data_IF_379075134107
#
_entry.id   IF_379075134107
#
_cell.length_a   1.000
_cell.length_b   1.000
_cell.length_c   1.000
_cell.angle_alpha   90.00
_cell.angle_beta   90.00
_cell.angle_gamma   90.00
#
_symmetry.space_group_name_H-M   'P 1'
#
loop_
_entity.id
_entity.type
_entity.pdbx_description
1 polymer ?
#
# COMPACT_ATOMS: atom_id res chain seq x y z
N UNK A 1 4.30 -14.89 -27.73
CA UNK A 1 5.49 -14.52 -26.55
C UNK A 1 4.81 -13.53 -26.00
N UNK A 2 4.35 -13.57 -24.82
CA UNK A 2 4.06 -13.03 -23.58
C UNK A 2 5.43 -12.27 -23.47
N UNK A 3 5.29 -10.85 -23.35
CA UNK A 3 6.23 -9.70 -23.11
C UNK A 3 6.44 -9.79 -21.51
N UNK A 4 7.16 -10.28 -20.70
CA UNK A 4 7.77 -9.88 -19.47
C UNK A 4 7.41 -8.51 -19.19
N UNK A 5 6.63 -7.67 -17.72
CA UNK A 5 6.37 -6.44 -17.65
C UNK A 5 7.79 -6.03 -16.92
N UNK A 6 7.87 -4.70 -17.71
CA UNK A 6 9.17 -4.08 -17.04
C UNK A 6 9.17 -3.29 -16.05
N UNK A 7 9.76 -4.10 -14.52
CA UNK A 7 9.57 -3.43 -13.45
C UNK A 7 10.16 -1.87 -13.10
N UNK A 8 9.43 -1.19 -12.39
CA UNK A 8 9.84 0.43 -12.27
C UNK A 8 9.50 0.33 -10.92
N UNK A 9 10.45 1.12 -10.66
CA UNK A 9 11.07 1.17 -9.04
C UNK A 9 10.24 2.36 -8.68
N UNK A 10 10.19 2.54 -7.47
CA UNK A 10 9.38 4.04 -6.64
C UNK A 10 9.84 3.90 -5.32
N UNK A 11 10.82 5.16 -5.36
CA UNK A 11 12.02 5.01 -3.84
C UNK A 11 10.67 5.96 -3.07
N UNK A 12 10.05 5.02 -1.99
CA UNK A 12 9.51 5.72 -1.10
C UNK A 12 10.38 6.19 0.58
N UNK A 13 11.41 6.04 -0.08
CA UNK A 13 12.06 6.29 1.76
C UNK A 13 12.40 7.63 1.61
N UNK A 14 11.85 7.83 3.22
CA UNK A 14 11.61 9.77 3.72
C UNK A 14 10.87 10.21 3.08
N UNK A 15 10.13 9.95 1.84
CA UNK A 15 8.74 10.17 1.33
C UNK A 15 7.45 9.61 2.04
N UNK A 16 6.92 10.37 3.18
CA UNK A 16 5.48 10.38 3.85
C UNK A 16 4.60 9.95 2.44
N UNK A 17 4.93 10.27 1.76
CA UNK A 17 3.98 10.28 0.34
C UNK A 17 3.64 8.49 -0.36
N UNK A 18 1.97 8.83 0.01
CA UNK A 18 1.46 7.75 -0.67
C UNK A 18 1.38 8.47 -1.91
N UNK A 19 2.26 7.74 -2.98
CA UNK A 19 1.85 8.35 -4.41
C UNK A 19 0.93 6.74 -5.27
N UNK A 20 0.15 7.36 -5.53
CA UNK A 20 -1.10 6.52 -6.50
C UNK A 20 -0.41 6.87 -8.46
N UNK A 21 0.18 5.80 -8.49
CA UNK A 21 1.03 5.93 -9.77
C UNK A 21 -0.23 5.28 -11.01
N UNK A 22 -0.70 6.40 -11.92
CA UNK A 22 -1.35 5.56 -12.72
C UNK A 22 -0.68 5.75 -13.97
N UNK A 23 -0.32 4.53 -14.31
CA UNK A 23 1.06 4.37 -15.58
C UNK A 23 0.44 3.57 -16.80
N UNK A 24 -0.67 4.56 -17.65
CA UNK A 24 -1.34 4.11 -18.62
C UNK A 24 -0.13 4.32 -20.04
N UNK A 25 0.39 3.15 -20.40
CA UNK A 25 1.51 3.67 -22.17
C UNK A 25 1.05 2.59 -22.68
N UNK A 26 0.08 2.51 -23.54
CA UNK A 26 0.08 1.63 -24.85
C UNK A 26 -0.48 0.29 -24.12
N UNK A 27 -0.17 -0.79 -24.82
CA UNK A 27 -0.29 -2.23 -24.68
C UNK A 27 0.75 -2.83 -23.56
N UNK A 28 1.90 -2.16 -23.29
CA UNK A 28 2.87 -2.19 -21.97
C UNK A 28 2.31 -2.23 -20.33
N UNK A 29 2.67 -3.39 -20.11
CA UNK A 29 2.70 -3.47 -18.38
C UNK A 29 4.02 -3.60 -18.03
N UNK A 30 3.16 -2.73 -16.87
CA UNK A 30 4.52 -1.92 -15.79
C UNK A 30 4.42 -2.76 -14.51
N UNK A 31 5.36 -3.47 -14.03
CA UNK A 31 4.91 -3.80 -12.73
C UNK A 31 5.84 -2.91 -11.45
N UNK A 32 4.91 -2.01 -11.17
CA UNK A 32 5.04 -0.92 -9.92
C UNK A 32 5.89 -1.65 -8.92
N UNK A 33 7.13 -1.23 -8.10
CA UNK A 33 7.64 -1.72 -7.06
C UNK A 33 8.20 -0.60 -6.33
N UNK A 34 7.50 -0.75 -4.99
CA UNK A 34 7.96 0.38 -3.89
C UNK A 34 9.09 -0.09 -3.48
N UNK A 35 9.87 0.73 -3.24
CA UNK A 35 11.38 0.40 -2.41
C UNK A 35 11.76 1.27 -1.36
N UNK A 36 12.65 1.21 -0.84
CA UNK A 36 13.04 1.92 1.09
C UNK A 36 12.52 0.98 1.76
N UNK A 37 13.26 1.92 3.30
CA UNK A 37 12.69 0.96 4.48
C UNK A 37 11.74 2.48 5.30
N UNK A 38 10.81 1.75 6.32
CA UNK A 38 10.63 2.68 7.36
C UNK A 38 10.94 1.47 8.96
N UNK A 39 10.72 2.61 9.89
CA UNK A 39 10.22 1.74 11.02
C UNK A 39 9.21 1.93 11.61
N UNK A 40 8.37 1.23 11.91
CA UNK A 40 7.46 0.68 12.59
C UNK A 40 7.46 0.74 13.64
N UNK A 41 7.94 1.67 14.45
CA UNK A 41 7.65 1.77 16.27
C UNK A 41 6.23 1.54 17.07
N UNK A 42 6.67 0.73 18.52
CA UNK A 42 5.67 0.68 19.40
C UNK A 42 4.86 1.76 19.86
N UNK A 43 3.59 1.95 19.32
CA UNK A 43 2.83 3.42 20.41
C UNK A 43 3.66 3.36 21.63
N UNK A 44 3.50 4.88 21.96
CA UNK A 44 3.79 4.82 23.80
C UNK A 44 3.00 4.21 24.73
N UNK A 45 1.90 4.26 24.52
CA UNK A 45 1.03 3.74 25.24
C UNK A 45 1.06 1.78 25.40
N UNK A 46 2.04 1.73 24.14
CA UNK A 46 1.86 0.40 24.43
C UNK A 46 3.38 -0.39 24.80
N UNK A 47 4.22 0.24 25.22
CA UNK A 47 6.00 0.20 25.36
C UNK A 47 6.01 -0.60 26.50
N UNK A 48 5.01 -0.47 27.64
CA UNK A 48 5.29 -0.97 28.87
C UNK A 48 4.58 -2.11 28.85
N UNK A 49 3.96 -3.33 27.42
CA UNK A 49 3.06 -4.29 27.54
C UNK A 49 4.39 -5.41 28.14
N UNK A 50 4.11 -6.34 29.31
CA UNK A 50 4.69 -7.22 29.59
C UNK A 50 5.01 -8.34 28.16
N UNK A 51 4.61 -7.97 27.19
CA UNK A 51 4.41 -9.01 25.93
C UNK A 51 5.88 -8.65 24.81
N UNK A 52 6.55 -7.24 25.34
CA UNK A 52 7.50 -7.12 24.71
C UNK A 52 9.18 -7.26 24.91
N UNK A 53 8.40 -6.74 26.56
CA UNK A 53 9.86 -7.86 27.43
C UNK A 53 9.93 -8.77 27.12
N UNK A 54 8.65 -9.65 26.94
CA UNK A 54 9.26 -11.51 27.32
C UNK A 54 9.45 -11.74 26.00
N UNK A 55 9.16 -11.20 24.73
CA UNK A 55 10.01 -11.57 23.40
C UNK A 55 11.37 -11.01 23.11
N UNK A 56 11.62 -9.84 24.36
CA UNK A 56 13.39 -9.59 24.18
C UNK A 56 13.94 -10.01 24.84
N UNK A 57 13.13 -11.13 26.18
CA UNK A 57 13.93 -11.77 26.57
C UNK A 57 14.45 -13.32 26.54
N UNK A 58 13.39 -13.51 25.66
CA UNK A 58 13.27 -14.90 25.22
C UNK A 58 13.23 -15.36 24.04
N UNK A 59 13.33 -14.38 23.16
CA UNK A 59 13.21 -14.57 21.31
C UNK A 59 14.15 -13.79 20.81
N UNK A 60 15.00 -12.84 21.84
CA UNK A 60 15.79 -11.77 21.11
C UNK A 60 14.83 -10.96 20.44
N UNK A 61 13.83 -10.71 20.06
CA UNK A 61 13.20 -9.58 19.39
C UNK A 61 12.82 -8.68 19.97
N UNK A 62 13.45 -7.50 19.62
CA UNK A 62 13.16 -6.59 20.23
C UNK A 62 12.35 -5.33 19.40
N UNK A 63 11.20 -4.56 19.78
CA UNK A 63 10.26 -4.23 18.85
C UNK A 63 10.20 -2.77 18.88
N UNK A 64 10.71 -2.19 17.57
CA UNK A 64 11.35 -0.73 17.64
C UNK A 64 10.51 0.04 18.86
N UNK A 65 11.02 0.89 19.10
CA UNK A 65 10.45 2.11 19.94
C UNK A 65 11.19 3.52 19.64
N UNK A 66 12.09 3.55 19.22
CA UNK A 66 12.99 5.06 19.24
C UNK A 66 14.21 4.77 17.71
N UNK A 67 14.15 3.52 17.56
CA UNK A 67 15.13 3.87 16.42
C UNK A 67 15.14 4.68 15.24
N UNK A 68 16.28 5.34 14.61
CA UNK A 68 16.22 6.31 13.70
C UNK A 68 16.40 5.58 12.13
N UNK A 69 15.88 6.27 10.87
CA UNK A 69 16.50 5.53 9.82
C UNK A 69 17.94 5.31 9.30
N UNK A 70 18.46 6.54 10.09
CA UNK A 70 20.14 6.87 9.99
C UNK A 70 20.86 5.77 10.11
N UNK A 71 19.93 4.78 11.07
CA UNK A 71 20.94 3.61 12.10
C UNK A 71 21.28 2.44 10.69
N UNK A 72 20.39 2.63 10.03
CA UNK A 72 20.48 1.21 9.03
C UNK A 72 20.43 1.27 7.81
N UNK A 73 21.95 0.92 7.25
CA UNK A 73 22.97 1.14 6.45
C UNK A 73 22.89 0.30 4.92
N UNK A 74 21.41 0.09 5.01
CA UNK A 74 21.06 -0.78 3.44
C UNK A 74 19.75 0.08 2.75
N UNK A 75 19.36 -0.48 1.47
CA UNK A 75 18.24 -0.08 0.85
C UNK A 75 17.78 -1.59 -0.07
N UNK A 76 16.21 -1.49 0.92
CA UNK A 76 15.51 -2.79 -0.14
C UNK A 76 14.93 -2.81 -0.85
N UNK A 77 14.47 -3.18 -1.92
CA UNK A 77 13.56 -3.73 -2.92
C UNK A 77 12.95 -4.78 -2.95
N UNK A 78 11.32 -5.14 -2.78
CA UNK A 78 10.54 -4.11 -2.41
C UNK A 78 10.79 -3.58 -1.00
N UNK A 79 9.61 -2.28 -0.81
CA UNK A 79 9.95 -1.92 0.58
C UNK A 79 9.75 -3.14 1.96
N UNK A 80 10.53 -2.65 2.63
CA UNK A 80 11.01 -3.14 3.88
C UNK A 80 10.36 -2.41 5.42
N UNK A 81 9.17 -2.44 5.51
CA UNK A 81 8.57 -1.87 7.29
C UNK A 81 9.47 -2.79 8.25
N UNK A 82 10.05 -2.01 8.84
CA UNK A 82 11.25 -2.68 10.21
C UNK A 82 10.23 -2.72 11.43
N UNK A 83 9.77 -3.49 12.21
CA UNK A 83 9.12 -3.61 13.17
C UNK A 83 9.97 -4.01 14.68
N UNK A 84 11.03 -4.73 14.73
CA UNK A 84 11.91 -5.54 15.45
C UNK A 84 13.40 -5.33 14.80
N UNK A 85 14.52 -5.36 15.89
CA UNK A 85 15.79 -5.76 15.75
C UNK A 85 16.29 -7.07 16.76
N UNK A 86 17.27 -7.35 16.45
CA UNK A 86 17.81 -8.70 17.79
C UNK A 86 18.86 -7.96 18.14
N UNK A 87 19.65 -8.49 19.34
CA UNK A 87 20.61 -8.39 20.04
C UNK A 87 22.01 -7.94 19.58
N UNK A 88 22.05 -7.93 18.21
CA UNK A 88 23.32 -8.03 16.70
C UNK A 88 22.50 -7.20 16.12
N UNK A 89 21.75 -6.19 15.92
CA UNK A 89 21.43 -5.29 15.55
C UNK A 89 20.85 -6.04 13.70
N UNK A 90 20.42 -7.07 14.10
CA UNK A 90 19.52 -7.61 12.42
C UNK A 90 18.42 -7.24 12.74
N UNK A 91 17.96 -7.19 11.63
CA UNK A 91 16.48 -6.06 11.49
C UNK A 91 15.26 -7.37 11.11
N UNK A 92 13.79 -7.30 11.74
CA UNK A 92 13.42 -7.83 11.46
C UNK A 92 12.22 -7.22 10.93
N UNK A 93 11.38 -7.53 9.23
CA UNK A 93 10.20 -6.36 9.07
C UNK A 93 9.19 -7.20 8.10
N UNK A 94 8.54 -6.56 7.83
CA UNK A 94 7.58 -7.15 6.22
C UNK A 94 8.02 -6.01 5.47
N UNK A 95 7.95 -7.60 4.19
CA UNK A 95 8.31 -7.32 2.94
C UNK A 95 7.27 -6.69 1.67
N UNK A 96 7.62 -5.44 1.05
CA UNK A 96 6.31 -4.97 -0.16
C UNK A 96 4.93 -4.02 0.81
N UNK A 97 5.35 -4.31 2.33
CA UNK A 97 3.95 -3.27 3.00
C UNK A 97 4.21 -3.53 4.26
N UNK A 98 3.58 -2.75 4.89
CA UNK A 98 3.27 -3.15 6.65
C UNK A 98 1.42 -3.13 6.82
N UNK A 99 0.77 -4.15 7.82
CA UNK A 99 -0.13 -4.22 8.30
C UNK A 99 -0.27 -4.72 9.77
N UNK A 100 -1.24 -4.67 10.72
CA UNK A 100 -1.51 -5.57 11.92
C UNK A 100 -1.13 -6.57 11.88
N UNK A 101 -0.37 -7.16 13.13
CA UNK A 101 0.26 -8.49 13.66
C UNK A 101 -1.00 -9.24 13.44
N UNK A 102 -2.11 -9.15 13.43
CA UNK A 102 -3.01 -10.20 13.73
C UNK A 102 -3.92 -10.33 12.07
N UNK A 103 -3.87 -9.58 11.14
CA UNK A 103 -4.18 -9.36 9.91
C UNK A 103 -3.25 -9.14 9.03
N UNK A 104 -2.30 -9.06 9.11
CA UNK A 104 -1.12 -9.39 8.48
C UNK A 104 -0.21 -10.47 6.99
N UNK A 105 -0.71 -10.57 5.95
CA UNK A 105 -0.78 -11.18 5.22
C UNK A 105 0.94 -10.78 4.12
N UNK A 106 1.48 -10.12 4.77
CA UNK A 106 2.64 -10.07 4.35
C UNK A 106 3.74 -10.61 5.06
N UNK A 107 4.66 -10.99 3.70
CA UNK A 107 5.90 -11.67 4.21
C UNK A 107 6.74 -11.17 5.34
N UNK A 108 7.52 -11.85 6.05
CA UNK A 108 7.91 -11.50 7.05
C UNK A 108 9.76 -11.75 6.31
N UNK A 109 10.86 -10.32 6.11
CA UNK A 109 11.96 -10.60 5.84
C UNK A 109 12.95 -10.28 7.01
N UNK A 110 14.12 -10.97 6.49
CA UNK A 110 15.13 -10.09 8.01
C UNK A 110 16.74 -9.26 7.18
N UNK A 111 17.12 -8.66 7.95
CA UNK A 111 18.27 -7.93 7.07
C UNK A 111 19.22 -8.02 8.30
N UNK A 112 20.67 -8.78 8.03
CA UNK A 112 21.51 -8.77 9.14
C UNK A 112 22.37 -7.64 8.69
N UNK A 113 23.25 -7.29 9.88
CA UNK A 113 24.36 -6.27 9.76
C UNK A 113 25.15 -6.38 8.77
N UNK A 114 25.89 -7.51 8.18
CA UNK A 114 26.56 -7.97 7.49
C UNK A 114 26.19 -7.90 6.15
N UNK A 115 24.68 -7.55 6.12
CA UNK A 115 23.98 -6.99 4.62
C UNK A 115 23.50 -8.60 3.94
N UNK A 116 23.78 -10.13 4.61
CA UNK A 116 22.72 -11.00 4.46
C UNK A 116 21.05 -10.27 4.69
N UNK A 117 20.72 -11.66 3.70
CA UNK A 117 18.90 -11.05 3.74
C UNK A 117 18.19 -12.27 2.97
N UNK A 118 16.71 -12.14 3.72
CA UNK A 118 16.03 -13.11 3.23
C UNK A 118 14.67 -12.69 4.01
N UNK A 119 13.73 -13.84 3.48
CA UNK A 119 12.20 -14.14 3.57
C UNK A 119 12.49 -15.24 4.66
N UNK A 120 11.93 -14.90 5.95
CA UNK A 120 11.60 -15.57 6.96
C UNK A 120 10.53 -16.51 7.59
N UNK A 121 9.35 -15.71 6.98
CA UNK A 121 8.17 -16.35 6.70
C UNK A 121 6.88 -15.74 6.22
N UNK A 122 6.29 -16.36 5.80
CA UNK A 122 4.77 -15.76 5.30
C UNK A 122 3.93 -14.80 5.95
N UNK A 123 3.96 -14.62 7.18
CA UNK A 123 3.30 -13.49 7.42
C UNK A 123 4.16 -13.21 9.25
N UNK A 124 3.56 -12.29 9.75
CA UNK A 124 4.03 -11.78 11.12
C UNK A 124 3.51 -12.57 11.81
N UNK A 125 2.32 -13.56 12.05
CA UNK A 125 1.97 -14.29 12.58
C UNK A 125 2.99 -15.69 12.98
N UNK A 126 2.97 -16.21 11.60
CA UNK A 126 4.14 -17.44 11.40
C UNK A 126 5.73 -17.03 11.95
N UNK A 127 6.20 -15.74 11.83
CA UNK A 127 7.13 -15.52 12.49
C UNK A 127 7.14 -15.62 14.15
N UNK A 128 5.74 -15.23 15.02
CA UNK A 128 6.06 -14.83 15.67
C UNK A 128 5.71 -16.54 16.94
N UNK A 129 5.18 -17.55 16.00
CA UNK A 129 5.19 -18.71 15.64
C UNK A 129 6.69 -20.04 15.84
N UNK A 130 7.38 -19.53 14.78
CA UNK A 130 8.69 -19.64 14.48
C UNK A 130 9.84 -18.98 15.78
N UNK A 131 10.36 -17.84 16.20
CA UNK A 131 10.52 -17.79 17.09
C UNK A 131 10.70 -17.72 18.51
N UNK A 132 8.68 -18.12 19.11
CA UNK A 132 8.15 -18.43 20.51
C UNK A 132 8.93 -20.15 20.52
N UNK A 133 8.48 -20.63 19.53
CA UNK A 133 8.07 -22.09 19.69
C UNK A 133 10.11 -22.55 19.63
N UNK A 134 10.44 -22.09 18.50
CA UNK A 134 11.95 -22.58 17.97
C UNK A 134 12.66 -21.13 18.53
N UNK A 135 13.71 -21.31 19.91
CA UNK A 135 14.37 -20.13 20.18
C UNK A 135 15.72 -20.74 19.06
N UNK A 136 15.87 -21.54 18.74
CA UNK A 136 17.33 -21.65 18.17
C UNK A 136 17.56 -21.21 16.81
N UNK A 137 16.31 -20.80 15.70
CA UNK A 137 16.09 -20.93 14.19
C UNK A 137 16.88 -19.54 13.81
N UNK A 138 17.65 -19.16 14.58
CA UNK A 138 18.85 -18.35 13.92
C UNK A 138 19.74 -18.68 13.91
N UNK A 139 19.95 -19.74 14.12
CA UNK A 139 21.41 -21.17 14.34
C UNK A 139 20.92 -21.63 12.66
N UNK A 140 19.69 -21.78 12.67
CA UNK A 140 19.47 -22.78 11.19
C UNK A 140 19.74 -21.87 10.62
N UNK A 141 18.90 -20.50 10.52
CA UNK A 141 19.66 -19.72 9.12
C UNK A 141 20.76 -19.52 8.76
N UNK A 142 21.80 -19.45 9.70
CA UNK A 142 22.96 -19.18 9.84
C UNK A 142 23.46 -20.62 9.05
N UNK A 143 23.08 -21.67 9.14
CA UNK A 143 23.76 -22.60 8.85
C UNK A 143 23.52 -23.15 7.85
N UNK A 144 21.93 -23.10 6.90
CA UNK A 144 21.44 -22.99 5.91
C UNK A 144 22.24 -22.05 4.74
N UNK A 145 22.74 -20.76 5.23
CA UNK A 145 23.27 -20.10 4.25
C UNK A 145 24.98 -20.65 4.42
N UNK A 146 25.48 -20.87 4.83
CA UNK A 146 26.88 -21.79 5.45
C UNK A 146 27.25 -23.10 4.35
N UNK A 147 26.08 -23.73 4.24
CA UNK A 147 25.91 -25.15 4.30
C UNK A 147 27.08 -26.08 5.02
N UNK A 148 26.40 -25.98 6.36
CA UNK A 148 26.98 -27.14 7.31
C UNK A 148 25.55 -27.15 8.30
N UNK A 149 26.09 -28.83 8.02
CA UNK A 149 25.05 -29.58 9.06
C UNK A 149 24.93 -28.99 10.83
N UNK A 150 23.75 -29.39 10.98
CA UNK A 150 23.70 -28.96 12.71
C UNK A 150 22.61 -29.47 13.27
N UNK A 151 22.89 -29.87 14.64
CA UNK A 151 21.82 -30.55 15.40
C UNK A 151 20.94 -29.44 16.02
N UNK A 152 19.49 -29.56 16.49
CA UNK A 152 18.19 -28.75 17.08
C UNK A 152 18.13 -29.43 18.55
N UNK A 153 18.98 -29.29 19.60
CA UNK A 153 18.29 -29.73 20.90
C UNK A 153 16.77 -28.96 21.37
N UNK A 154 15.59 -29.38 21.51
CA UNK A 154 14.60 -28.72 21.78
C UNK A 154 14.62 -28.33 23.59
N UNK A 155 14.50 -27.07 23.76
CA UNK A 155 14.29 -27.18 25.35
C UNK A 155 12.85 -26.15 25.50
N UNK A 156 11.93 -26.33 25.92
CA UNK A 156 10.49 -25.73 25.90
C UNK A 156 10.43 -25.05 27.30
N UNK A 157 10.46 -23.81 27.18
CA UNK A 157 10.62 -23.40 29.06
C UNK A 157 9.47 -22.70 29.10
N UNK A 158 8.99 -23.01 30.13
CA UNK A 158 7.49 -22.58 31.14
C UNK A 158 7.22 -21.22 30.85
N UNK A 159 7.75 -19.78 30.32
CA UNK A 159 7.26 -18.52 29.55
C UNK A 159 7.10 -18.07 28.56
N UNK A 160 6.42 -19.36 27.44
CA UNK A 160 5.99 -19.77 26.49
C UNK A 160 5.31 -19.47 26.04
N UNK A 161 3.77 -19.98 27.10
CA UNK A 161 2.92 -20.10 27.82
C UNK A 161 1.83 -18.48 27.44
N UNK A 162 2.85 -17.92 27.82
CA UNK A 162 2.41 -16.27 27.81
C UNK A 162 2.31 -14.92 26.57
N UNK A 163 3.07 -16.00 25.83
CA UNK A 163 3.27 -15.15 24.80
C UNK A 163 2.15 -15.80 23.50
N UNK A 164 2.00 -17.30 23.94
CA UNK A 164 1.03 -17.94 23.04
C UNK A 164 0.15 -17.46 23.85
N UNK A 165 -0.68 -16.99 25.32
CA UNK A 165 -2.12 -16.53 25.13
C UNK A 165 -1.98 -15.47 25.00
N UNK A 166 -0.81 -14.44 25.10
CA UNK A 166 -1.00 -12.85 24.46
C UNK A 166 -1.70 -12.57 22.39
N UNK A 167 -0.91 -13.63 22.16
CA UNK A 167 -0.49 -13.27 20.39
C UNK A 167 -1.80 -14.71 20.17
N UNK A 168 -2.39 -15.47 21.00
CA UNK A 168 -3.22 -16.45 20.55
C UNK A 168 -2.43 -17.30 19.22
N UNK A 169 -1.16 -17.59 19.86
CA UNK A 169 -0.07 -18.44 18.99
C UNK A 169 -0.20 -19.81 19.46
N UNK A 170 -0.42 -20.83 18.39
CA UNK A 170 -0.06 -22.36 18.41
C UNK A 170 0.65 -22.94 17.67
N UNK A 171 1.31 -23.71 18.24
CA UNK A 171 2.71 -24.31 18.50
C UNK A 171 2.97 -25.25 16.79
N UNK A 172 3.25 -25.10 15.54
CA UNK A 172 3.16 -25.04 14.36
C UNK A 172 4.06 -26.09 14.24
N UNK A 173 4.45 -27.77 14.06
CA UNK A 173 4.94 -28.61 13.78
C UNK A 173 5.89 -27.89 12.88
N UNK A 174 5.50 -27.61 11.96
CA UNK A 174 6.62 -26.78 10.09
C UNK A 174 7.20 -25.91 10.15
N UNK A 175 6.91 -24.93 11.44
CA UNK A 175 7.51 -24.21 11.31
C UNK A 175 8.96 -23.94 10.83
N UNK A 176 9.90 -25.13 11.05
CA UNK A 176 11.12 -25.14 10.32
C UNK A 176 11.24 -25.52 9.36
N UNK A 177 10.88 -26.49 8.61
CA UNK A 177 10.14 -26.65 7.07
C UNK A 177 9.86 -25.25 6.42
N UNK A 178 8.94 -24.38 6.78
CA UNK A 178 8.27 -23.37 6.47
C UNK A 178 9.84 -22.11 6.37
N UNK A 179 10.17 -22.10 7.62
CA UNK A 179 11.62 -21.25 7.51
C UNK A 179 13.01 -21.97 6.48
N UNK A 180 12.97 -22.71 6.30
CA UNK A 180 13.75 -23.47 5.27
C UNK A 180 13.43 -23.43 3.50
N UNK A 181 12.14 -23.75 3.37
CA UNK A 181 11.48 -23.41 2.27
C UNK A 181 11.19 -21.98 1.74
N UNK A 182 11.19 -20.97 2.84
CA UNK A 182 10.91 -19.22 2.37
C UNK A 182 12.68 -19.40 2.32
N UNK A 183 13.75 -19.61 2.95
CA UNK A 183 15.44 -19.22 2.93
C UNK A 183 15.77 -20.18 1.39
N UNK A 184 15.17 -20.82 0.78
CA UNK A 184 15.19 -22.06 -0.75
C UNK A 184 14.17 -20.62 -2.06
N UNK A 185 13.30 -19.92 -1.36
CA UNK A 185 12.66 -19.37 -2.13
C UNK A 185 13.44 -18.31 -3.42
N UNK A 186 13.04 -17.91 -4.50
CA UNK A 186 13.49 -17.49 -5.19
C UNK A 186 13.57 -15.41 -4.60
N UNK A 187 14.46 -14.82 -4.61
CA UNK A 187 14.55 -13.60 -3.82
C UNK A 187 13.64 -12.93 -4.77
N UNK A 188 12.82 -12.52 -4.06
CA UNK A 188 11.54 -11.45 -4.80
C UNK A 188 11.76 -10.19 -3.36
N UNK A 189 12.86 -9.99 -2.39
CA UNK A 189 13.04 -9.55 -1.74
C UNK A 189 15.04 -9.57 -1.77
N UNK A 190 15.15 -7.64 -2.45
CA UNK A 190 16.61 -7.67 -2.57
C UNK A 190 17.35 -6.62 -1.66
N UNK A 191 18.84 -6.64 -1.12
CA UNK A 191 18.67 -5.86 -0.26
C UNK A 191 20.06 -4.98 -1.02
N UNK A 192 20.68 -4.01 -1.28
CA UNK A 192 21.10 -3.34 -1.78
C UNK A 192 22.42 -2.64 -0.27
N UNK A 193 23.52 -2.21 -0.43
CA UNK A 193 24.30 -1.64 0.43
C UNK A 193 23.97 0.15 0.39
N UNK A 194 23.14 0.83 -1.09
CA UNK A 194 22.75 2.13 -0.80
C UNK A 194 21.63 1.93 -1.73
N UNK A 195 20.87 3.28 -2.13
CA UNK A 195 19.93 3.74 -3.16
C UNK A 195 20.57 3.80 -4.07
N UNK A 196 21.70 4.56 -4.30
CA UNK A 196 23.12 4.29 -5.40
C UNK A 196 23.11 3.34 -5.52
N UNK A 197 23.24 2.26 -5.34
CA UNK A 197 23.96 0.79 -5.60
C UNK A 197 22.64 0.19 -6.22
N UNK A 198 21.33 0.45 -5.41
CA UNK A 198 19.87 -0.07 -6.39
C UNK A 198 19.84 0.14 -7.94
N UNK A 199 20.27 1.69 -7.96
CA UNK A 199 19.88 2.57 -9.14
C UNK A 199 21.03 2.18 -10.52
N UNK A 200 21.92 1.22 -9.98
CA UNK A 200 22.86 1.04 -11.31
C UNK A 200 22.23 -0.57 -11.35
N UNK A 201 21.23 -1.30 -11.24
CA UNK A 201 20.54 -2.47 -11.76
C UNK A 201 19.30 -2.40 -12.38
N UNK A 202 18.43 -1.21 -11.67
CA UNK A 202 17.07 -1.21 -11.47
C UNK A 202 16.84 0.06 -11.99
N UNK A 203 15.40 0.10 -13.10
CA UNK A 203 14.87 1.23 -13.23
C UNK A 203 14.04 2.03 -12.93
N UNK A 204 14.47 3.31 -11.87
CA UNK A 204 13.74 4.09 -10.99
C UNK A 204 12.43 4.75 -11.72
N UNK A 205 11.22 5.44 -11.36
CA UNK A 205 10.66 6.24 -11.99
C UNK A 205 10.66 7.34 -12.09
N UNK A 206 11.63 8.29 -11.22
CA UNK A 206 12.38 9.58 -11.22
C UNK A 206 13.19 9.62 -12.59
N UNK A 207 14.13 8.60 -12.87
CA UNK A 207 15.05 8.39 -13.68
C UNK A 207 14.43 7.97 -15.20
N UNK A 208 13.61 7.05 -15.11
CA UNK A 208 12.63 7.13 -16.18
C UNK A 208 12.10 8.07 -16.89
N UNK A 209 11.34 8.82 -15.95
CA UNK A 209 10.68 10.33 -16.67
C UNK A 209 11.38 11.14 -16.22
N UNK A 210 12.66 10.99 -16.02
CA UNK A 210 13.59 12.00 -16.72
C UNK A 210 14.19 11.52 -17.89
N UNK A 211 14.89 10.73 -17.97
CA UNK A 211 15.66 9.77 -19.26
C UNK A 211 14.24 10.07 -20.27
N UNK A 212 13.03 9.70 -20.36
CA UNK A 212 11.77 9.75 -20.57
C UNK A 212 11.53 11.62 -21.37
N UNK A 213 11.79 12.34 -20.16
CA UNK A 213 11.70 13.94 -20.31
C UNK A 213 12.79 14.34 -21.28
N UNK A 214 13.90 13.89 -21.21
CA UNK A 214 15.09 14.00 -22.04
C UNK A 214 15.14 13.71 -23.87
N UNK A 215 14.50 12.25 -23.63
CA UNK A 215 14.48 12.32 -25.04
C UNK A 215 13.23 12.75 -25.66
N UNK A 216 12.66 13.28 -24.80
CA UNK A 216 11.50 14.01 -25.17
C UNK A 216 11.71 15.77 -25.59
N UNK A 217 12.52 15.95 -25.46
CA UNK A 217 13.26 17.92 -26.01
C UNK A 217 13.65 17.79 -26.85
N UNK A 218 13.14 16.87 -28.18
CA UNK A 218 13.25 17.12 -29.66
C UNK A 218 12.04 16.95 -29.74
N UNK A 219 10.72 17.73 -29.91
CA UNK A 219 9.65 18.12 -31.08
C UNK A 219 8.45 17.00 -30.99
N UNK A 220 8.81 15.71 -30.17
CA UNK A 220 7.47 14.59 -30.15
C UNK A 220 6.20 15.16 -29.26
N UNK A 221 6.45 16.04 -27.87
CA UNK A 221 5.76 15.95 -27.00
C UNK A 221 4.32 16.55 -26.83
N UNK A 222 4.78 17.58 -27.57
CA UNK A 222 3.68 18.74 -28.10
C UNK A 222 2.79 18.09 -29.35
N UNK A 223 2.85 16.70 -29.70
CA UNK A 223 2.18 16.22 -30.95
C UNK A 223 0.97 15.03 -30.20
N UNK A 224 2.14 14.27 -29.37
CA UNK A 224 1.53 13.18 -29.03
C UNK A 224 0.58 13.10 -27.91
N UNK A 225 0.38 13.86 -26.95
CA UNK A 225 -0.64 14.10 -25.82
C UNK A 225 -1.39 15.39 -26.56
N UNK A 226 -1.20 16.42 -27.17
CA UNK A 226 -1.61 16.93 -27.96
C UNK A 226 -3.07 16.26 -28.44
N UNK A 227 -2.47 15.03 -29.70
CA UNK A 227 -2.85 14.12 -30.06
C UNK A 227 -3.57 13.46 -29.41
N UNK A 228 -4.08 12.98 -28.67
CA UNK A 228 -4.87 12.04 -27.85
C UNK A 228 -5.63 12.72 -27.07
N UNK A 229 -5.00 13.85 -26.53
CA UNK A 229 -6.21 14.68 -25.56
C UNK A 229 -6.93 15.75 -26.59
N UNK A 230 -6.63 15.44 -27.91
CA UNK A 230 -7.22 16.61 -29.22
C UNK A 230 -8.63 15.10 -29.65
N UNK A 231 -8.22 13.95 -29.57
CA UNK A 231 -8.72 12.84 -30.34
C UNK A 231 -10.19 13.14 -28.60
N UNK A 232 -9.87 12.68 -27.79
CA UNK A 232 -10.90 12.67 -27.04
C UNK A 232 -11.85 14.40 -26.88
N UNK A 233 -10.69 14.96 -26.89
CA UNK A 233 -11.77 16.40 -27.12
C UNK A 233 -12.91 16.94 -28.32
N UNK A 234 -12.32 16.10 -29.22
CA UNK A 234 -13.47 15.73 -30.38
C UNK A 234 -14.36 15.35 -29.84
N UNK A 235 -14.04 13.90 -30.06
CA UNK A 235 -15.22 13.19 -29.71
C UNK A 235 -16.02 13.61 -28.40
N UNK A 236 -16.25 14.26 -27.33
CA UNK A 236 -16.53 14.18 -26.21
C UNK A 236 -16.73 15.93 -25.47
N UNK A 237 -15.87 16.76 -25.69
CA UNK A 237 -15.82 17.86 -25.38
C UNK A 237 -17.37 18.97 -25.34
N UNK A 238 -17.86 18.53 -27.03
CA UNK A 238 -18.81 19.50 -27.39
C UNK A 238 -20.12 18.59 -26.42
N UNK A 239 -20.61 17.47 -26.27
CA UNK A 239 -21.37 16.96 -25.42
C UNK A 239 -21.64 17.45 -23.85
N UNK A 240 -20.25 17.81 -23.34
CA UNK A 240 -20.18 18.68 -21.84
C UNK A 240 -21.18 20.04 -21.96
N UNK A 241 -22.02 19.65 -20.98
CA UNK A 241 -22.48 20.99 -20.24
C UNK A 241 -21.94 21.61 -19.12
N UNK A 242 -20.82 22.43 -19.01
CA UNK A 242 -20.22 22.81 -17.92
C UNK A 242 -21.25 22.85 -16.60
N UNK A 243 -20.53 22.45 -15.73
CA UNK A 243 -21.19 22.13 -14.74
C UNK A 243 -20.78 21.68 -13.09
N UNK A 244 -20.39 21.98 -12.04
CA UNK A 244 -19.76 21.32 -11.07
C UNK A 244 -20.68 21.50 -9.69
N UNK A 245 -20.71 19.95 -9.86
CA UNK A 245 -21.99 19.78 -8.19
C UNK A 245 -21.09 19.70 -6.99
N UNK A 246 -21.69 20.18 -6.10
CA UNK A 246 -21.49 20.19 -4.55
C UNK A 246 -21.04 18.77 -4.14
N UNK A 247 -20.47 18.47 -3.02
CA UNK A 247 -20.81 16.93 -2.14
C UNK A 247 -21.61 16.77 -1.54
N UNK A 248 -22.81 17.71 -1.16
CA UNK A 248 -24.14 17.86 -0.87
C UNK A 248 -25.19 16.74 -2.14
N UNK A 249 -24.54 17.80 -3.71
CA UNK A 249 -25.61 16.98 -4.70
C UNK A 249 -24.96 15.82 -5.18
N UNK A 250 -23.62 15.05 -5.05
CA UNK A 250 -23.46 14.12 -5.20
C UNK A 250 -23.34 12.92 -3.81
N UNK A 251 -23.85 13.39 -2.67
CA UNK A 251 -24.38 12.63 -1.93
C UNK A 251 -26.01 12.26 -2.55
N UNK A 252 -26.79 13.32 -2.69
CA UNK A 252 -27.43 13.10 -2.94
C UNK A 252 -27.67 11.88 -4.20
N UNK A 253 -27.01 12.27 -5.12
CA UNK A 253 -27.06 11.46 -6.21
C UNK A 253 -26.74 9.80 -6.11
N UNK A 254 -25.74 9.46 -4.71
CA UNK A 254 -25.73 8.20 -4.16
C UNK A 254 -26.54 8.11 -3.66
N UNK A 255 -27.64 8.49 -2.91
CA UNK A 255 -28.76 8.54 -2.07
C UNK A 255 -29.82 7.93 -3.08
N UNK A 256 -30.01 8.73 -4.52
CA UNK A 256 -30.84 8.34 -5.42
C UNK A 256 -30.69 7.40 -6.39
N UNK A 257 -29.14 6.54 -5.98
CA UNK A 257 -29.15 5.73 -7.36
C UNK A 257 -28.98 4.28 -6.80
N UNK A 258 -28.39 4.49 -5.33
CA UNK A 258 -28.08 3.14 -4.29
C UNK A 258 -28.85 3.12 -2.73
N UNK A 259 -29.31 1.85 -2.37
CA UNK A 259 -29.55 1.99 -0.56
C UNK A 259 -28.23 2.01 0.32
N UNK A 260 -28.02 3.34 0.74
CA UNK A 260 -27.04 3.55 2.28
C UNK A 260 -27.29 3.39 3.34
N UNK A 261 -25.99 3.04 3.95
CA UNK A 261 -26.00 3.54 5.57
C UNK A 261 -24.95 4.58 5.55
N UNK A 262 -25.58 5.29 6.17
CA UNK A 262 -24.04 6.44 6.79
C UNK A 262 -23.44 5.61 7.66
N UNK A 263 -21.95 5.38 7.68
CA UNK A 263 -20.70 4.74 8.66
C UNK A 263 -19.95 6.00 9.10
N UNK A 264 -19.26 5.54 10.97
CA UNK A 264 -18.47 5.92 11.36
C UNK A 264 -17.12 5.58 10.97
N UNK A 265 -16.48 6.60 10.65
CA UNK A 265 -15.57 7.01 10.57
C UNK A 265 -14.08 6.20 11.36
N UNK A 266 -14.64 6.06 12.30
CA UNK A 266 -14.16 5.56 13.32
C UNK A 266 -14.10 3.62 13.15
N UNK A 267 -15.09 3.22 12.51
CA UNK A 267 -15.20 1.38 11.99
C UNK A 267 -13.82 1.26 11.17
N UNK A 268 -13.57 2.42 10.18
CA UNK A 268 -11.95 1.63 9.47
C UNK A 268 -10.99 1.62 10.23
N UNK A 269 -10.04 1.26 9.83
CA UNK A 269 -8.92 0.51 10.63
C UNK A 269 -7.99 2.14 10.51
N UNK A 270 -7.68 2.69 11.64
CA UNK A 270 -6.47 4.10 12.05
C UNK A 270 -5.62 3.86 10.57
N UNK A 271 -4.88 2.76 9.88
CA UNK A 271 -4.08 3.11 8.80
C UNK A 271 -4.74 3.50 7.79
N UNK A 272 -6.09 3.02 7.57
CA UNK A 272 -7.01 3.03 6.18
C UNK A 272 -7.15 4.54 6.73
N UNK A 273 -7.87 5.17 7.45
CA UNK A 273 -8.23 6.32 7.51
C UNK A 273 -7.12 7.07 7.46
N UNK A 274 -5.91 7.27 8.52
CA UNK A 274 -4.42 7.81 7.82
C UNK A 274 -4.14 7.92 6.56
N UNK A 275 -4.49 6.88 5.70
CA UNK A 275 -4.45 7.13 4.59
C UNK A 275 -5.11 7.88 3.42
N UNK A 276 -6.46 7.95 3.58
CA UNK A 276 -6.91 9.06 3.28
C UNK A 276 -7.02 10.26 3.70
N UNK A 277 -6.95 10.72 4.78
CA UNK A 277 -6.39 11.65 5.08
C UNK A 277 -5.16 12.82 4.44
N UNK A 278 -4.12 11.87 4.58
CA UNK A 278 -2.81 11.85 3.57
C UNK A 278 -3.42 12.72 1.77
N UNK A 279 -4.14 11.50 1.59
CA UNK A 279 -4.75 11.85 0.03
C UNK A 279 -5.66 13.08 -0.04
N UNK A 280 -6.61 13.35 0.95
CA UNK A 280 -6.77 14.57 0.68
C UNK A 280 -6.67 16.01 0.72
N UNK A 281 -5.81 15.99 2.09
CA UNK A 281 -4.78 16.88 2.23
C UNK A 281 -3.85 17.49 1.24
N UNK A 282 -3.31 16.34 0.71
CA UNK A 282 -2.60 16.66 -0.70
C UNK A 282 -3.24 16.35 -2.30
N UNK A 283 -4.59 16.05 -2.37
CA UNK A 283 -5.15 16.43 -3.21
C UNK A 283 -5.07 17.61 -4.31
N UNK A 284 -5.53 17.66 -5.55
CA UNK A 284 -5.40 18.75 -5.97
C UNK A 284 -6.13 20.03 -5.82
N UNK A 285 -7.55 19.59 -5.55
CA UNK A 285 -8.43 20.39 -5.01
C UNK A 285 -8.45 21.57 -3.40
N UNK A 286 -7.09 20.28 -2.64
CA UNK A 286 -6.82 21.06 -1.43
C UNK A 286 -5.87 21.92 -1.58
N UNK A 287 -5.22 22.27 -2.85
CA UNK A 287 -3.88 23.20 -3.41
C UNK A 287 -4.24 24.82 -3.10
N UNK A 288 -5.79 25.06 -3.13
CA UNK A 288 -5.86 26.61 -2.74
C UNK A 288 -6.29 26.84 -1.25
N UNK A 289 -7.36 25.41 -0.80
CA UNK A 289 -7.92 25.76 0.56
C UNK A 289 -6.71 25.43 1.83
N UNK A 290 -5.70 24.48 1.16
CA UNK A 290 -5.16 24.28 2.19
C UNK A 290 -5.40 23.67 3.85
N UNK A 291 -6.54 22.99 3.54
CA UNK A 291 -6.33 22.51 4.67
C UNK A 291 -5.71 21.42 5.61
N UNK A 292 -5.79 21.32 7.08
CA UNK A 292 -4.65 20.34 7.82
C UNK A 292 -5.45 18.84 7.98
N UNK A 293 -4.83 17.96 8.71
CA UNK A 293 -5.73 16.87 8.58
C UNK A 293 -7.10 17.22 10.24
N UNK A 294 -6.96 18.56 10.29
CA UNK A 294 -7.95 18.65 11.97
C UNK A 294 -8.94 19.91 11.14
N UNK A 295 -8.74 20.08 9.66
CA UNK A 295 -9.69 20.66 9.20
C UNK A 295 -10.88 20.24 8.79
N UNK A 296 -10.61 18.67 8.34
CA UNK A 296 -11.13 18.02 7.51
C UNK A 296 -12.93 17.36 7.80
N UNK A 297 -14.04 17.65 7.15
CA UNK A 297 -14.61 16.87 7.01
C UNK A 297 -15.00 15.65 6.60
N UNK A 298 -14.95 14.52 7.02
CA UNK A 298 -15.07 13.48 6.64
C UNK A 298 -16.77 12.71 6.51
N UNK A 299 -17.32 12.10 5.98
CA UNK A 299 -18.21 11.36 6.14
C UNK A 299 -17.98 9.91 5.18
N UNK A 300 -18.56 9.01 5.53
CA UNK A 300 -18.72 7.45 5.13
C UNK A 300 -20.15 7.21 4.62
N UNK A 301 -20.15 6.22 3.56
CA UNK A 301 -21.36 5.57 3.54
C UNK A 301 -21.02 3.99 3.29
N UNK A 302 -21.65 3.17 3.25
CA UNK A 302 -21.56 1.75 3.36
C UNK A 302 -23.14 1.42 2.04
N UNK A 303 -22.37 0.88 1.01
CA UNK A 303 -23.85 0.53 -0.23
C UNK A 303 -24.57 -0.68 0.41
N UNK A 304 -25.67 -0.60 0.74
CA UNK A 304 -26.16 -2.23 0.94
C UNK A 304 -26.45 -2.84 -0.19
N UNK A 305 -25.99 -3.89 -0.09
CA UNK A 305 -26.35 -5.11 -1.01
C UNK A 305 -27.38 -5.77 -1.92
N UNK A 306 -27.93 -4.83 -2.55
CA UNK A 306 -29.31 -5.15 -3.33
C UNK A 306 -29.81 -5.22 -4.56
N UNK A 307 -30.49 -5.50 -5.39
CA UNK A 307 -31.03 -5.31 -6.32
C UNK A 307 -30.79 -4.15 -7.28
N UNK A 308 -30.58 -2.86 -6.35
CA UNK A 308 -29.93 -1.36 -6.99
C UNK A 308 -28.37 -1.31 -7.20
N UNK A 309 -27.74 -1.41 -6.28
CA UNK A 309 -26.52 -2.30 -6.06
C UNK A 309 -25.65 -3.11 -6.87
N UNK A 310 -26.51 -4.23 -7.17
CA UNK A 310 -25.78 -5.66 -7.14
C UNK A 310 -24.78 -5.42 -8.68
N UNK A 311 -24.83 -4.52 -9.72
CA UNK A 311 -23.99 -4.39 -10.85
C UNK A 311 -22.49 -4.18 -10.14
N UNK A 312 -22.54 -3.15 -9.02
CA UNK A 312 -21.52 -2.93 -8.30
C UNK A 312 -20.59 -4.18 -7.65
N UNK A 313 -21.43 -4.80 -7.08
CA UNK A 313 -20.78 -6.03 -6.24
C UNK A 313 -20.14 -7.42 -7.86
N UNK A 314 -21.26 -7.38 -8.42
CA UNK A 314 -20.46 -8.28 -9.35
C UNK A 314 -19.17 -7.91 -10.20
N UNK A 315 -18.91 -6.99 -10.19
CA UNK A 315 -17.71 -6.48 -10.47
C UNK A 315 -16.78 -6.68 -9.59
N UNK A 316 -15.79 -7.59 -9.38
CA UNK A 316 -15.12 -8.06 -7.81
C UNK A 316 -14.68 -6.62 -6.98
N UNK A 317 -15.06 -6.16 -6.15
CA UNK A 317 -13.75 -5.49 -5.75
C UNK A 317 -12.67 -6.40 -5.61
N UNK A 318 -11.32 -5.29 -6.22
CA UNK A 318 -9.83 -5.69 -5.44
C UNK A 318 -10.31 -5.72 -4.12
N UNK A 319 -9.65 -6.83 -3.74
CA UNK A 319 -9.24 -7.03 -2.55
C UNK A 319 -8.74 -6.41 -1.88
N UNK A 320 -8.57 -5.58 -0.88
CA UNK A 320 -7.78 -5.13 -0.12
C UNK A 320 -8.84 -4.24 0.95
N UNK A 321 -8.88 -4.76 2.15
CA UNK A 321 -8.87 -5.17 3.34
C UNK A 321 -9.51 -3.35 3.90
N UNK A 322 -10.65 -3.29 3.89
CA UNK A 322 -11.08 -1.89 4.57
C UNK A 322 -11.96 -1.90 5.73
N UNK A 323 -12.19 -3.16 6.40
CA UNK A 323 -13.32 -3.20 7.26
C UNK A 323 -12.52 -4.50 8.78
N UNK A 324 -12.70 -4.45 9.58
CA UNK A 324 -12.24 -5.40 10.40
C UNK A 324 -12.95 -6.51 10.98
N UNK A 325 -14.35 -6.40 10.39
CA UNK A 325 -15.57 -7.23 10.55
C UNK A 325 -16.57 -7.99 9.04
N UNK A 326 -15.90 -6.79 7.66
CA UNK A 326 -16.89 -7.34 6.47
C UNK A 326 -16.02 -7.57 4.94
N UNK A 327 -15.78 -8.58 5.00
CA UNK A 327 -14.67 -8.31 3.52
C UNK A 327 -15.26 -8.38 2.32
N UNK A 328 -16.34 -7.68 2.40
CA UNK A 328 -17.25 -7.97 0.89
C UNK A 328 -17.82 -6.71 1.05
N UNK A 329 -17.54 -5.55 1.79
CA UNK A 329 -18.41 -4.22 1.72
C UNK A 329 -18.35 -3.27 0.69
N UNK A 330 -19.33 -2.66 -0.65
CA UNK A 330 -18.75 -1.15 -0.98
C UNK A 330 -18.93 -0.32 0.16
N UNK A 331 -17.73 0.81 -0.25
CA UNK A 331 -18.21 2.22 0.49
C UNK A 331 -17.67 3.19 -0.70
N UNK A 332 -18.35 4.14 0.49
CA UNK A 332 -17.78 5.85 -0.49
C UNK A 332 -17.19 6.91 1.05
N UNK A 333 -16.22 7.71 0.30
CA UNK A 333 -16.19 8.48 1.33
C UNK A 333 -16.21 9.50 0.60
N UNK A 334 -16.71 10.64 1.45
CA UNK A 334 -16.60 11.97 0.65
C UNK A 334 -15.96 12.49 1.90
N UNK A 335 -14.62 13.91 1.21
CA UNK A 335 -15.12 15.02 2.28
C UNK A 335 -15.40 16.36 1.93
N UNK A 336 -16.51 16.98 2.89
CA UNK A 336 -17.26 17.89 1.95
C UNK A 336 -16.44 19.21 1.63
N UNK A 337 -15.18 20.00 2.52
CA UNK A 337 -14.85 20.63 2.24
C UNK A 337 -13.66 21.22 0.82
N UNK A 338 -13.03 19.58 0.63
CA UNK A 338 -12.24 20.05 -0.75
C UNK A 338 -13.02 19.30 -1.72
N UNK A 339 -14.06 18.47 -1.31
CA UNK A 339 -14.73 17.71 -2.71
C UNK A 339 -13.93 15.99 -2.63
N UNK A 340 -13.39 15.88 -2.33
CA UNK A 340 -12.71 14.60 -2.06
C UNK A 340 -13.40 13.56 -2.40
N UNK A 341 -13.13 12.68 -3.23
CA UNK A 341 -14.05 11.44 -3.08
C UNK A 341 -12.95 9.94 -3.64
N UNK A 342 -13.41 8.99 -2.34
CA UNK A 342 -13.50 7.42 -2.66
C UNK A 342 -14.50 6.63 -2.85
N UNK A 343 -14.29 5.15 -3.60
CA UNK A 343 -14.85 4.12 -3.22
C UNK A 343 -13.90 2.91 -3.79
N UNK A 344 -14.18 1.86 -3.11
CA UNK A 344 -13.47 0.81 -3.08
C UNK A 344 -14.21 0.08 -4.67
N UNK A 345 -15.54 0.26 -5.05
CA UNK A 345 -16.15 0.15 -6.61
C UNK A 345 -15.30 1.19 -7.52
N UNK A 346 -14.76 0.91 -7.86
CA UNK A 346 -14.12 1.75 -9.55
C UNK A 346 -15.35 2.22 -10.52
N UNK A 347 -16.22 1.15 -10.39
CA UNK A 347 -17.52 1.44 -11.33
C UNK A 347 -18.10 2.78 -10.97
N UNK A 348 -18.42 2.51 -9.44
CA UNK A 348 -19.31 3.72 -9.14
C UNK A 348 -18.60 4.91 -8.18
N UNK A 349 -17.25 4.86 -8.41
CA UNK A 349 -16.26 5.75 -8.31
C UNK A 349 -16.02 6.46 -9.73
N UNK A 350 -15.99 6.04 -10.49
CA UNK A 350 -15.93 6.61 -11.72
C UNK A 350 -17.19 7.15 -12.72
N UNK A 351 -18.76 6.58 -12.06
CA UNK A 351 -20.13 7.30 -12.37
C UNK A 351 -20.21 8.84 -11.29
N UNK A 352 -19.31 8.41 -10.20
CA UNK A 352 -19.58 10.01 -9.15
C UNK A 352 -18.61 11.19 -9.64
N UNK A 353 -17.48 10.80 -10.48
CA UNK A 353 -16.53 11.28 -11.32
C UNK A 353 -17.08 12.06 -12.49
N UNK A 354 -18.07 11.29 -12.97
CA UNK A 354 -18.92 11.65 -14.29
C UNK A 354 -19.63 12.87 -13.82
N UNK A 355 -20.78 12.23 -12.82
CA UNK A 355 -21.67 12.98 -12.18
C UNK A 355 -21.46 14.48 -11.46
N UNK A 356 -20.34 14.28 -10.88
CA UNK A 356 -19.58 15.43 -10.29
C UNK A 356 -19.38 16.50 -11.75
N UNK A 357 -19.40 16.19 -12.82
CA UNK A 357 -18.87 17.06 -14.20
C UNK A 357 -17.98 17.91 -13.79
N UNK A 358 -17.17 18.98 -14.39
CA UNK A 358 -16.77 20.04 -14.46
C UNK A 358 -17.13 21.41 -14.52
N UNK A 359 -16.09 22.34 -13.58
CA UNK A 359 -16.57 23.66 -13.58
C UNK A 359 -15.98 24.43 -14.92
N UNK A 360 -17.31 25.41 -15.19
CA UNK A 360 -16.91 26.28 -16.57
C UNK A 360 -15.69 26.72 -16.55
N UNK A 361 -14.61 27.16 -15.26
CA UNK A 361 -13.38 27.34 -15.26
C UNK A 361 -12.60 26.36 -16.07
N UNK A 362 -12.27 25.24 -15.95
CA UNK A 362 -12.09 23.93 -16.24
C UNK A 362 -12.30 24.12 -17.73
N UNK A 363 -13.13 23.95 -17.62
CA UNK A 363 -13.89 23.73 -19.61
C UNK A 363 -13.42 25.01 -20.86
N UNK A 364 -13.43 25.96 -19.73
CA UNK A 364 -12.58 27.13 -20.73
C UNK A 364 -11.43 27.12 -21.07
N UNK A 365 -10.41 26.86 -19.60
CA UNK A 365 -8.65 27.23 -19.71
C UNK A 365 -8.31 25.78 -19.37
N UNK A 366 -8.37 24.59 -20.06
CA UNK A 366 -8.06 23.29 -20.59
C UNK A 366 -7.45 22.56 -19.66
N UNK A 367 -8.43 21.99 -18.39
CA UNK A 367 -7.11 21.99 -16.90
C UNK A 367 -7.03 20.51 -17.13
N UNK A 368 -6.20 19.97 -16.21
CA UNK A 368 -6.14 18.69 -15.81
C UNK A 368 -7.36 17.92 -15.22
N UNK A 369 -8.31 18.67 -14.66
CA UNK A 369 -9.78 18.57 -14.32
C UNK A 369 -10.73 18.02 -15.17
N UNK A 370 -10.38 19.11 -16.46
CA UNK A 370 -11.08 18.68 -17.67
C UNK A 370 -10.72 17.36 -18.27
N UNK A 371 -9.66 17.49 -18.66
CA UNK A 371 -8.70 15.76 -19.39
C UNK A 371 -8.97 15.22 -18.23
N UNK A 372 -8.61 14.62 -17.19
CA UNK A 372 -9.53 13.56 -16.54
C UNK A 372 -10.64 13.48 -16.65
N UNK A 373 -11.74 14.24 -16.91
CA UNK A 373 -13.24 14.06 -17.02
C UNK A 373 -13.55 13.40 -18.67
N UNK A 374 -13.08 14.07 -19.39
CA UNK A 374 -12.96 13.39 -20.51
C UNK A 374 -12.25 12.06 -20.84
N UNK A 375 -11.50 11.64 -20.28
CA UNK A 375 -10.95 10.45 -20.20
C UNK A 375 -12.36 9.38 -19.39
N UNK A 376 -12.62 9.77 -17.99
CA UNK A 376 -13.65 9.36 -16.98
C UNK A 376 -14.84 9.00 -18.37
N UNK A 377 -15.68 9.46 -19.09
CA UNK A 377 -16.38 9.99 -20.08
C UNK A 377 -16.30 8.50 -20.95
N UNK A 378 -15.30 8.58 -21.24
CA UNK A 378 -14.56 7.84 -22.27
C UNK A 378 -14.14 6.37 -21.58
N UNK A 379 -13.79 5.67 -20.43
CA UNK A 379 -13.38 4.62 -20.04
C UNK A 379 -15.16 4.20 -19.24
N UNK A 380 -15.77 5.00 -19.48
CA UNK A 380 -17.31 4.42 -19.01
C UNK A 380 -18.22 3.94 -20.32
N UNK A 381 -18.09 4.53 -21.33
CA UNK A 381 -18.24 4.35 -22.58
C UNK A 381 -18.02 3.38 -22.92
N UNK A 382 -16.79 2.45 -23.07
CA UNK A 382 -15.91 1.52 -22.98
C UNK A 382 -16.54 0.28 -22.26
N UNK A 383 -17.31 0.38 -20.80
CA UNK A 383 -17.07 -0.58 -19.92
C UNK A 383 -15.78 -0.87 -19.22
N UNK A 384 -14.48 0.25 -19.35
CA UNK A 384 -13.43 -0.06 -18.65
C UNK A 384 -13.27 1.05 -17.70
N UNK A 385 -13.42 -0.25 -16.66
CA UNK A 385 -13.57 0.28 -14.69
C UNK A 385 -12.64 -0.41 -13.72
#
# INVERSE_FOLDING_TARGET
>A
MTKIPQRLIIDIENTKRAFGFWIHHGDEKFDIVSAGKEIMSVPPNERDYKVYKLLKEHCDVIFCTSQGLGDLPFYPIPQFSIFAVDSKDNCFGTIGGSSNIIDDDYPVGYVSRKGMYGKIANSVREFLELVTFYPYWWDIVRYEQMGVSYDIDPQCFARQREIEETFKLSHNPKSIELLLSNLKSPPEFIVYASNEEARKTNAFLDTFLKTFLEHRTTTERNTINKKSNNKLWEKHKHKIVPGEKSTEELINFLNDKVDVVELDITEFSRFFMERHIINIVHCVRNQELKLTANDLNIIAFNIINDNKSNSYYQCRPVQRIANKHKNDMIYVVFEKRTGYIHSNSNKLLLELFIERGVSQYDYDNDTNLLHSYLFYLDSYSKGEY
#
